data_IF_064347313367
#
_entry.id   IF_064347313367
#
_cell.length_a   1.000
_cell.length_b   1.000
_cell.length_c   1.000
_cell.angle_alpha   90.00
_cell.angle_beta   90.00
_cell.angle_gamma   90.00
#
_symmetry.space_group_name_H-M   'P 1'
#
loop_
_entity.id
_entity.type
_entity.pdbx_description
1 polymer ?
#
# COMPACT_ATOMS: atom_id res chain seq x y z
N UNK A 1 -39.25 25.49 18.90
CA UNK A 1 -38.90 24.27 19.16
C UNK A 1 -37.98 24.53 17.93
N UNK A 2 -36.56 24.91 18.28
CA UNK A 2 -35.15 24.65 16.66
C UNK A 2 -35.07 23.53 16.82
N UNK A 3 -35.20 23.27 15.89
CA UNK A 3 -34.68 21.53 15.19
C UNK A 3 -33.08 22.14 14.59
N UNK A 4 -32.18 22.06 15.35
CA UNK A 4 -30.91 22.73 15.13
C UNK A 4 -30.40 21.33 14.28
N UNK A 5 -30.55 21.45 13.24
CA UNK A 5 -29.55 20.40 12.26
C UNK A 5 -28.28 20.56 12.86
N UNK A 6 -27.73 19.46 12.98
CA UNK A 6 -26.18 19.51 13.14
C UNK A 6 -25.43 20.33 12.17
N UNK A 7 -24.32 20.86 12.86
CA UNK A 7 -23.70 21.65 11.77
C UNK A 7 -23.07 20.33 10.95
N UNK A 8 -23.61 20.65 9.67
CA UNK A 8 -23.28 20.18 8.05
C UNK A 8 -21.31 19.79 8.19
N UNK A 9 -21.20 18.56 8.61
CA UNK A 9 -19.47 18.42 8.65
C UNK A 9 -18.99 18.49 7.05
N UNK A 10 -17.75 19.26 6.98
CA UNK A 10 -17.64 20.09 5.55
C UNK A 10 -15.85 18.85 5.34
N UNK A 11 -15.98 18.55 3.92
CA UNK A 11 -14.09 18.19 3.32
C UNK A 11 -13.41 18.53 3.99
N UNK A 12 -13.37 20.35 4.11
CA UNK A 12 -12.51 21.07 4.78
C UNK A 12 -12.17 20.11 6.41
N UNK A 13 -13.40 20.00 7.03
CA UNK A 13 -13.08 19.71 8.51
C UNK A 13 -11.81 18.26 8.41
N UNK A 14 -12.37 17.44 7.60
CA UNK A 14 -11.91 16.48 6.95
C UNK A 14 -10.18 16.72 7.01
N UNK A 15 -9.86 17.34 6.02
CA UNK A 15 -8.27 18.13 5.93
C UNK A 15 -7.60 18.81 7.17
N UNK A 16 -8.05 19.52 7.60
CA UNK A 16 -8.17 19.45 8.94
C UNK A 16 -7.36 19.10 9.96
N UNK A 17 -8.30 17.76 10.17
CA UNK A 17 -7.52 16.75 11.32
C UNK A 17 -6.71 15.89 10.41
N UNK A 18 -6.60 15.94 9.62
CA UNK A 18 -5.85 14.72 8.81
C UNK A 18 -4.65 15.55 8.34
N UNK A 19 -4.30 16.78 8.41
CA UNK A 19 -2.94 17.58 8.30
C UNK A 19 -2.80 17.85 9.90
N UNK A 20 -3.61 17.63 10.69
CA UNK A 20 -2.73 17.87 12.26
C UNK A 20 -2.45 16.78 12.75
N UNK A 21 -2.72 15.60 11.98
CA UNK A 21 -2.67 13.97 12.74
C UNK A 21 -3.29 13.52 13.57
N UNK A 22 -4.79 14.51 13.15
CA UNK A 22 -5.81 13.63 14.19
C UNK A 22 -6.57 12.66 13.39
N UNK A 23 -6.04 11.68 13.42
CA UNK A 23 -6.65 10.32 12.36
C UNK A 23 -7.93 10.21 13.15
N UNK A 24 -7.97 9.76 14.33
CA UNK A 24 -9.45 9.42 14.74
C UNK A 24 -10.48 10.67 14.59
N UNK A 25 -10.24 11.52 14.61
CA UNK A 25 -11.61 12.97 14.71
C UNK A 25 -11.71 12.78 12.66
N UNK A 26 -10.52 12.54 11.80
CA UNK A 26 -10.57 12.08 10.30
C UNK A 26 -11.48 11.43 10.00
N UNK A 27 -11.40 9.91 10.86
CA UNK A 27 -12.45 9.04 11.31
C UNK A 27 -13.82 9.27 11.50
N UNK A 28 -13.79 9.68 12.28
CA UNK A 28 -15.22 10.37 13.49
C UNK A 28 -15.85 11.20 12.26
N UNK A 29 -15.04 12.05 11.38
CA UNK A 29 -16.19 13.31 10.19
C UNK A 29 -15.74 12.31 8.93
N UNK A 30 -15.54 11.21 8.68
CA UNK A 30 -15.70 10.71 7.67
C UNK A 30 -17.22 9.62 7.64
N UNK A 31 -17.38 9.41 8.71
CA UNK A 31 -18.43 8.68 9.31
C UNK A 31 -19.94 9.33 8.95
N UNK A 32 -19.96 10.42 9.22
CA UNK A 32 -20.96 11.62 9.18
C UNK A 32 -20.71 12.45 8.03
N UNK A 33 -20.22 12.40 6.78
CA UNK A 33 -20.15 13.31 5.91
C UNK A 33 -21.42 13.29 5.23
N UNK A 34 -21.91 14.40 4.73
CA UNK A 34 -23.22 14.73 4.29
C UNK A 34 -22.94 14.24 2.80
N UNK A 35 -23.79 13.51 2.08
CA UNK A 35 -23.83 12.80 0.85
C UNK A 35 -23.04 13.75 -0.24
N UNK A 36 -23.66 15.16 -0.54
CA UNK A 36 -22.80 16.13 -1.34
C UNK A 36 -21.49 15.92 -1.07
N UNK A 37 -20.49 15.50 -0.14
CA UNK A 37 -19.36 16.08 0.12
C UNK A 37 -18.23 14.35 -0.36
N UNK A 38 -19.36 13.48 -0.32
CA UNK A 38 -18.42 11.70 -0.52
C UNK A 38 -17.59 11.73 -1.64
N UNK A 39 -18.32 12.19 -3.15
CA UNK A 39 -17.08 12.14 -3.85
C UNK A 39 -15.98 12.68 -3.82
N UNK A 40 -15.86 13.60 -3.74
CA UNK A 40 -14.80 14.68 -3.53
C UNK A 40 -14.24 14.15 -2.18
N UNK A 41 -14.71 13.25 -0.79
CA UNK A 41 -14.12 13.09 -0.11
C UNK A 41 -13.33 11.84 0.00
N UNK A 42 -13.74 11.40 -1.41
CA UNK A 42 -13.16 9.63 -1.65
C UNK A 42 -11.74 9.40 -1.27
N UNK A 43 -11.23 10.50 -2.17
CA UNK A 43 -9.41 10.04 -2.57
C UNK A 43 -8.88 9.94 -0.79
N UNK A 44 -9.48 10.78 0.54
CA UNK A 44 -9.59 11.16 1.38
C UNK A 44 -9.85 9.74 2.72
N UNK A 45 -11.26 9.05 2.35
CA UNK A 45 -11.47 8.00 2.85
C UNK A 45 -10.20 6.53 2.39
N UNK A 46 -9.99 6.94 0.91
CA UNK A 46 -9.08 5.61 0.83
C UNK A 46 -7.36 5.92 1.57
N UNK A 47 -6.96 7.35 1.72
CA UNK A 47 -6.21 7.21 2.48
C UNK A 47 -6.13 7.12 4.08
N UNK A 48 -7.34 7.19 4.33
CA UNK A 48 -7.38 6.89 5.97
C UNK A 48 -7.76 5.61 6.33
N UNK A 49 -7.51 4.58 4.83
CA UNK A 49 -7.56 3.16 5.15
C UNK A 49 -8.86 2.47 5.75
N UNK A 50 -10.12 3.63 4.31
CA UNK A 50 -11.40 3.28 4.19
C UNK A 50 -11.44 2.99 2.64
N UNK A 51 -11.15 1.61 2.22
CA UNK A 51 -11.17 1.58 0.56
C UNK A 51 -12.74 1.28 0.24
N UNK A 52 -13.28 0.45 1.38
CA UNK A 52 -14.92 -0.04 0.56
C UNK A 52 -15.72 1.81 0.49
N UNK A 53 -15.78 2.96 1.55
CA UNK A 53 -16.13 3.65 1.45
C UNK A 53 -15.66 4.88 0.13
N UNK A 54 -14.08 4.68 0.01
CA UNK A 54 -13.58 5.25 -1.21
C UNK A 54 -14.14 4.43 -2.45
N UNK A 55 -14.72 3.82 -2.45
CA UNK A 55 -14.93 2.62 -3.62
C UNK A 55 -16.34 3.25 -4.11
N UNK A 56 -17.20 3.02 -3.06
CA UNK A 56 -18.68 3.25 -3.25
C UNK A 56 -18.75 4.86 -3.53
N UNK A 57 -18.02 5.96 -3.19
CA UNK A 57 -18.86 7.43 -3.07
C UNK A 57 -17.72 7.71 -4.83
N UNK A 58 -17.11 6.92 -5.39
CA UNK A 58 -15.71 8.10 -6.06
C UNK A 58 -16.80 7.15 -7.57
N UNK A 59 -16.65 8.17 -8.32
CA UNK A 59 -16.54 7.93 -10.09
C UNK A 59 -15.58 8.25 -10.62
N UNK A 60 -14.61 8.30 -10.24
CA UNK A 60 -13.37 8.85 -10.68
C UNK A 60 -12.71 7.32 -10.71
N UNK A 61 -12.27 6.88 -11.76
CA UNK A 61 -11.32 5.02 -12.33
C UNK A 61 -10.53 4.87 -11.41
N UNK A 62 -9.98 5.83 -11.30
CA UNK A 62 -8.18 5.69 -10.86
C UNK A 62 -8.49 5.78 -9.10
N UNK A 63 -9.20 6.18 -9.29
CA UNK A 63 -9.63 6.57 -7.26
C UNK A 63 -10.10 4.79 -6.84
N UNK A 64 -11.46 4.83 -7.67
CA UNK A 64 -12.44 3.53 -7.40
C UNK A 64 -11.26 2.17 -7.23
N UNK A 65 -10.30 2.06 -8.81
CA UNK A 65 -9.46 0.84 -8.64
C UNK A 65 -8.32 0.88 -7.86
N UNK A 66 -7.63 1.72 -7.40
CA UNK A 66 -6.92 1.91 -6.01
C UNK A 66 -7.62 1.50 -5.06
N UNK A 67 -9.18 1.40 -4.19
CA UNK A 67 -9.69 1.24 -3.63
C UNK A 67 -9.85 0.44 -3.73
N UNK A 68 -10.58 -0.64 -4.60
CA UNK A 68 -10.85 -1.74 -5.30
C UNK A 68 -9.61 -2.95 -5.16
N UNK A 69 -8.31 -2.31 -5.27
CA UNK A 69 -6.98 -3.32 -5.23
C UNK A 69 -6.60 -3.42 -3.67
N UNK A 70 -6.90 -2.36 -2.78
CA UNK A 70 -6.77 -2.73 -1.40
C UNK A 70 -7.61 -3.68 -0.53
N UNK A 71 -8.64 -3.80 -1.12
CA UNK A 71 -9.87 -4.85 -1.05
C UNK A 71 -9.50 -6.11 -1.64
N UNK A 72 -7.93 -6.59 -2.70
CA UNK A 72 -8.13 -7.68 -3.50
C UNK A 72 -8.36 -7.67 -4.48
N UNK A 73 -9.72 -6.86 -4.93
CA UNK A 73 -10.48 -7.04 -6.17
C UNK A 73 -10.10 -6.78 -6.97
N UNK A 74 -8.89 -7.42 -7.72
CA UNK A 74 -7.82 -7.12 -8.93
C UNK A 74 -9.03 -7.13 -10.20
N UNK A 75 -9.84 -8.07 -10.15
CA UNK A 75 -10.76 -7.89 -11.65
C UNK A 75 -11.31 -6.98 -12.03
N UNK A 76 -12.14 -6.46 -10.67
CA UNK A 76 -13.11 -4.96 -10.64
C UNK A 76 -12.67 -4.01 -10.96
N UNK A 77 -10.60 -4.13 -9.79
CA UNK A 77 -9.91 -2.85 -10.20
C UNK A 77 -9.69 -2.61 -11.93
N UNK A 78 -9.45 -3.69 -12.57
CA UNK A 78 -8.89 -3.62 -14.27
C UNK A 78 -10.32 -3.37 -15.01
N UNK A 79 -11.68 -3.81 -14.78
CA UNK A 79 -13.36 -3.73 -14.95
C UNK A 79 -13.39 -1.92 -15.13
N UNK A 80 -13.19 -1.50 -13.88
CA UNK A 80 -13.49 0.46 -13.46
C UNK A 80 -12.18 1.04 -14.39
N UNK A 81 -10.91 0.27 -14.81
CA UNK A 81 -9.89 0.63 -15.20
C UNK A 81 -10.18 0.79 -17.07
N UNK A 82 -11.15 0.14 -17.59
CA UNK A 82 -11.52 -0.47 -18.92
C UNK A 82 -11.36 0.73 -19.65
N UNK A 83 -11.79 1.75 -19.77
CA UNK A 83 -11.24 2.46 -20.58
C UNK A 83 -10.16 4.06 -20.05
N UNK A 84 -9.63 3.72 -19.49
CA UNK A 84 -8.63 4.41 -18.86
C UNK A 84 -7.61 4.01 -19.80
N UNK A 85 -6.75 3.82 -21.20
CA UNK A 85 -5.78 3.77 -21.78
C UNK A 85 -4.84 4.51 -22.01
N UNK A 86 -2.84 4.28 -21.64
CA UNK A 86 -2.03 5.18 -22.38
C UNK A 86 -1.93 6.08 -21.26
N UNK A 87 -2.07 6.24 -19.63
CA UNK A 87 -1.36 7.02 -18.60
C UNK A 87 -1.00 6.22 -18.01
N UNK A 88 -0.06 7.07 -17.09
CA UNK A 88 0.86 6.29 -16.19
C UNK A 88 0.41 5.72 -14.51
N UNK A 89 -0.64 6.24 -14.14
CA UNK A 89 -0.98 6.34 -12.71
C UNK A 89 -2.49 4.93 -13.42
N UNK A 90 -3.20 4.74 -14.35
CA UNK A 90 -4.02 3.59 -14.57
C UNK A 90 -3.11 2.20 -14.96
N UNK A 91 -1.90 2.82 -15.34
CA UNK A 91 -0.83 1.40 -16.08
C UNK A 91 -0.56 1.17 -14.70
N UNK A 92 0.51 1.81 -13.66
CA UNK A 92 0.75 1.43 -11.90
C UNK A 92 -0.30 0.87 -11.61
N UNK A 93 -1.64 0.91 -11.82
CA UNK A 93 -3.29 0.19 -10.89
C UNK A 93 -3.22 -1.15 -11.57
N UNK A 94 -2.85 -1.30 -13.50
CA UNK A 94 -3.21 -2.71 -14.00
C UNK A 94 -1.76 -3.56 -13.69
N UNK A 95 -1.02 -2.95 -13.29
CA UNK A 95 0.40 -4.00 -13.33
C UNK A 95 0.50 -4.31 -11.41
N UNK A 96 -0.53 -3.83 -10.73
CA UNK A 96 -0.65 -3.96 -9.37
C UNK A 96 -1.78 -5.26 -9.27
N UNK A 97 -2.85 -4.88 -10.19
CA UNK A 97 -3.95 -5.92 -10.56
C UNK A 97 -3.56 -7.26 -11.15
N UNK A 98 -2.68 -7.41 -12.10
CA UNK A 98 -1.67 -8.56 -12.55
C UNK A 98 -1.02 -8.68 -12.01
N UNK A 99 -0.17 -8.36 -10.61
CA UNK A 99 0.85 -8.44 -9.70
C UNK A 99 0.05 -9.59 -8.54
N UNK A 100 -1.49 -9.07 -7.98
CA UNK A 100 -2.62 -9.76 -7.47
C UNK A 100 -2.80 -11.04 -7.90
N UNK A 101 -3.29 -10.97 -8.90
CA UNK A 101 -3.77 -11.88 -10.03
C UNK A 101 -2.30 -13.15 -10.27
N UNK A 102 -1.25 -12.44 -10.01
CA UNK A 102 -0.06 -13.63 -10.07
C UNK A 102 -0.02 -13.99 -11.54
N UNK A 103 -0.53 -13.21 -12.75
CA UNK A 103 -0.33 -13.43 -14.16
C UNK A 103 0.80 -13.22 -14.23
N UNK A 104 1.54 -14.26 -15.00
CA UNK A 104 2.79 -14.35 -16.05
C UNK A 104 2.88 -12.69 -16.28
N UNK A 105 2.14 -12.10 -17.14
CA UNK A 105 2.72 -10.66 -17.72
C UNK A 105 2.97 -9.61 -16.22
N UNK A 106 2.75 -9.68 -15.42
CA UNK A 106 2.21 -8.99 -14.27
C UNK A 106 3.94 -8.29 -14.09
N UNK A 107 5.11 -8.93 -14.63
CA UNK A 107 6.93 -7.86 -14.38
C UNK A 107 6.17 -7.05 -15.86
N UNK A 108 5.93 -7.58 -16.57
CA UNK A 108 6.02 -6.52 -18.07
C UNK A 108 4.48 -5.49 -18.20
N UNK A 109 3.81 -5.66 -17.42
CA UNK A 109 3.10 -4.77 -16.99
C UNK A 109 3.73 -3.43 -16.54
N UNK A 110 4.27 -4.01 -15.43
CA UNK A 110 5.33 -2.66 -14.15
C UNK A 110 6.12 -2.44 -15.04
N UNK A 111 6.78 -3.31 -15.97
CA UNK A 111 7.71 -2.25 -17.48
C UNK A 111 7.25 -1.08 -17.99
N UNK A 112 6.05 -1.59 -18.26
CA UNK A 112 5.14 -0.50 -19.11
C UNK A 112 5.16 0.44 -18.60
N UNK A 113 4.81 0.30 -17.09
CA UNK A 113 3.78 1.71 -16.14
C UNK A 113 4.89 2.03 -15.58
N UNK A 114 6.52 2.04 -15.62
CA UNK A 114 7.58 2.79 -15.43
C UNK A 114 7.92 3.73 -16.71
N UNK A 115 7.76 3.10 -18.01
CA UNK A 115 7.96 3.85 -19.30
C UNK A 115 7.16 4.65 -19.71
N UNK A 116 6.05 4.71 -18.89
CA UNK A 116 4.38 5.86 -19.08
C UNK A 116 4.85 6.83 -18.50
N UNK A 117 5.16 6.19 -16.80
CA UNK A 117 5.06 7.61 -15.57
C UNK A 117 6.40 8.01 -16.28
N UNK A 118 7.78 7.77 -16.41
CA UNK A 118 8.98 8.32 -16.76
C UNK A 118 8.23 9.35 -18.22
N UNK A 119 8.18 8.82 -19.19
CA UNK A 119 7.28 10.23 -20.20
C UNK A 119 6.90 10.87 -19.91
N UNK A 120 5.57 10.66 -18.94
CA UNK A 120 4.67 11.82 -18.28
C UNK A 120 5.17 12.56 -17.27
N UNK A 121 6.24 12.32 -17.03
CA UNK A 121 7.02 12.99 -15.51
C UNK A 121 6.31 12.63 -14.71
N UNK A 122 5.78 11.93 -14.19
CA UNK A 122 4.93 11.59 -12.98
C UNK A 122 5.28 10.72 -11.72
N UNK A 123 6.29 11.62 -10.86
CA UNK A 123 6.69 11.27 -9.57
C UNK A 123 5.95 10.50 -9.04
N UNK A 124 5.13 10.42 -8.85
CA UNK A 124 3.88 9.22 -7.61
C UNK A 124 3.47 8.34 -8.69
N UNK A 125 3.67 8.40 -9.99
CA UNK A 125 3.65 7.13 -10.25
C UNK A 125 4.79 6.13 -10.69
N UNK A 126 5.95 6.93 -10.73
CA UNK A 126 6.99 6.31 -10.77
C UNK A 126 7.41 5.49 -9.19
N UNK A 127 7.37 5.96 -7.77
CA UNK A 127 7.31 5.54 -7.47
C UNK A 127 7.04 4.47 -6.79
N UNK A 128 5.31 4.50 -6.93
CA UNK A 128 4.26 3.55 -7.25
C UNK A 128 4.57 2.37 -7.83
N UNK A 129 5.31 2.18 -8.84
CA UNK A 129 5.64 1.60 -9.78
C UNK A 129 7.31 0.88 -9.64
N UNK A 130 8.18 1.71 -9.32
CA UNK A 130 9.04 1.24 -8.40
C UNK A 130 9.13 0.36 -7.27
N UNK A 131 8.46 1.15 -6.49
CA UNK A 131 7.71 0.24 -5.00
C UNK A 131 7.38 -1.21 -5.09
N UNK A 132 6.33 -1.45 -6.14
CA UNK A 132 5.55 -2.74 -6.69
C UNK A 132 6.85 -3.51 -7.26
N UNK A 133 8.09 -3.03 -8.41
CA UNK A 133 8.90 -3.73 -8.88
C UNK A 133 10.03 -4.12 -7.87
N UNK A 134 10.09 -3.91 -6.92
CA UNK A 134 10.56 -3.96 -5.48
C UNK A 134 10.12 -5.35 -5.17
N UNK A 135 8.77 -4.89 -4.66
CA UNK A 135 7.82 -6.02 -4.19
C UNK A 135 8.13 -7.49 -5.01
N UNK A 136 8.21 -7.27 -6.43
CA UNK A 136 8.03 -8.48 -7.49
C UNK A 136 9.29 -9.33 -7.56
N UNK A 137 10.27 -8.76 -6.66
CA UNK A 137 11.75 -8.63 -6.82
C UNK A 137 11.86 -9.37 -5.37
N UNK A 138 11.34 -9.22 -4.66
CA UNK A 138 12.01 -9.58 -3.32
C UNK A 138 12.86 -11.10 -2.78
N UNK A 139 12.57 -12.13 -3.76
CA UNK A 139 13.56 -13.19 -3.91
C UNK A 139 14.64 -12.90 -3.98
N UNK A 140 15.13 -11.88 -4.91
CA UNK A 140 16.38 -11.31 -5.46
C UNK A 140 16.60 -10.06 -4.44
N UNK A 141 16.97 -9.89 -3.25
CA UNK A 141 16.95 -8.66 -2.79
C UNK A 141 17.74 -7.44 -3.68
N UNK A 142 18.80 -7.86 -4.23
CA UNK A 142 20.13 -7.06 -5.06
C UNK A 142 19.16 -6.63 -6.49
N UNK A 143 18.31 -7.05 -6.91
CA UNK A 143 17.63 -6.95 -8.14
C UNK A 143 15.85 -5.95 -7.16
N UNK A 144 15.41 -6.76 -6.28
CA UNK A 144 14.63 -5.25 -5.49
C UNK A 144 15.38 -3.99 -5.25
N UNK A 145 16.56 -3.93 -4.43
CA UNK A 145 17.33 -2.72 -3.82
C UNK A 145 17.40 -1.79 -5.31
N UNK A 146 17.85 -2.50 -6.39
CA UNK A 146 17.88 -1.88 -7.47
C UNK A 146 16.27 -1.19 -8.22
N UNK A 147 15.40 -1.97 -8.17
CA UNK A 147 14.12 -1.40 -8.65
C UNK A 147 13.66 -0.24 -7.57
N UNK A 148 14.30 -0.20 -5.99
CA UNK A 148 13.70 1.10 -5.39
C UNK A 148 14.45 1.84 -5.14
N UNK A 149 15.45 2.21 -5.69
CA UNK A 149 16.48 3.20 -5.70
C UNK A 149 15.92 4.17 -6.49
N UNK A 150 15.24 3.80 -7.70
CA UNK A 150 14.34 4.79 -8.28
C UNK A 150 13.43 5.47 -7.29
N UNK A 151 12.42 4.89 -6.74
CA UNK A 151 12.44 5.69 -6.33
C UNK A 151 12.13 6.46 -4.73
N UNK A 152 13.37 6.30 -5.04
CA UNK A 152 14.35 6.92 -3.62
C UNK A 152 15.10 8.35 -4.48
N UNK A 153 15.22 7.89 -5.59
CA UNK A 153 16.36 8.80 -6.16
C UNK A 153 15.12 10.06 -6.89
N UNK A 154 13.72 9.48 -7.25
CA UNK A 154 12.55 10.38 -7.59
C UNK A 154 12.80 11.81 -6.39
N UNK A 155 12.24 10.55 -5.02
CA UNK A 155 12.37 11.45 -3.81
C UNK A 155 13.35 12.75 -3.76
N UNK A 156 14.46 12.00 -3.54
CA UNK A 156 15.63 13.10 -3.90
C UNK A 156 15.25 14.32 -4.65
N UNK A 157 14.80 13.99 -5.91
CA UNK A 157 14.49 15.08 -6.75
C UNK A 157 14.01 15.54 -6.79
N UNK A 158 12.66 15.68 -6.28
CA UNK A 158 11.80 15.70 -5.73
C UNK A 158 11.78 17.18 -4.72
N UNK A 159 12.79 16.74 -3.54
CA UNK A 159 13.07 17.46 -2.20
C UNK A 159 11.81 16.67 -1.25
N UNK A 160 10.91 16.04 -1.52
CA UNK A 160 9.93 15.04 -0.78
C UNK A 160 10.41 14.60 -0.05
N UNK A 161 9.84 14.00 1.21
CA UNK A 161 10.31 12.95 1.42
C UNK A 161 9.99 11.49 1.20
N UNK A 162 10.96 10.34 0.92
CA UNK A 162 10.79 9.20 0.61
C UNK A 162 9.40 8.77 0.99
N UNK A 163 8.47 8.31 0.14
CA UNK A 163 7.10 7.30 0.40
C UNK A 163 7.87 6.17 1.48
N UNK A 164 6.43 6.26 2.31
CA UNK A 164 6.26 5.45 3.37
C UNK A 164 6.20 3.66 2.98
N UNK A 165 5.73 3.44 1.54
CA UNK A 165 5.45 2.16 1.51
C UNK A 165 6.58 1.79 0.79
N UNK A 166 7.12 2.75 0.08
CA UNK A 166 8.67 2.38 -0.71
C UNK A 166 9.70 2.46 0.30
N UNK A 167 9.67 3.22 1.84
CA UNK A 167 10.50 2.81 2.66
C UNK A 167 10.32 1.56 3.39
N UNK A 168 8.89 0.77 3.84
CA UNK A 168 8.86 -0.60 4.04
C UNK A 168 9.34 -1.39 3.45
N UNK A 169 9.20 -1.59 1.95
CA UNK A 169 9.77 -2.69 0.79
C UNK A 169 10.77 -2.50 1.35
N UNK A 170 11.49 -1.46 1.26
CA UNK A 170 13.36 -1.28 1.22
C UNK A 170 13.63 -1.66 2.68
N UNK A 171 13.08 -1.81 3.49
CA UNK A 171 12.89 -2.40 4.86
C UNK A 171 13.67 -3.96 4.76
N UNK A 172 12.39 -4.50 4.09
CA UNK A 172 12.57 -6.15 4.30
C UNK A 172 13.38 -6.75 3.31
N UNK A 173 14.04 -5.36 2.04
CA UNK A 173 14.97 -5.96 1.18
C UNK A 173 16.25 -6.14 1.56
N UNK A 174 16.63 -5.35 2.45
CA UNK A 174 17.89 -5.05 3.31
C UNK A 174 17.72 -5.75 4.34
N UNK A 175 16.55 -6.39 4.88
CA UNK A 175 16.73 -7.64 6.28
C UNK A 175 16.80 -8.77 5.75
N UNK A 176 16.45 -8.73 4.11
CA UNK A 176 16.81 -10.30 3.30
C UNK A 176 18.52 -10.17 3.44
N UNK A 177 18.82 -9.51 3.13
CA UNK A 177 20.17 -9.53 2.71
C UNK A 177 21.12 -9.63 4.49
N UNK A 178 20.47 -9.86 5.65
CA UNK A 178 21.03 -9.58 6.69
C UNK A 178 21.96 -7.81 7.29
N UNK A 179 20.94 -7.20 6.49
CA UNK A 179 21.55 -5.64 6.91
C UNK A 179 20.87 -5.25 8.14
N UNK A 180 21.60 -4.94 9.03
CA UNK A 180 21.23 -3.96 10.27
C UNK A 180 20.52 -2.59 10.27
N UNK A 181 20.61 -1.87 9.07
CA UNK A 181 19.78 -0.93 8.88
C UNK A 181 18.14 -1.06 8.20
N UNK A 182 17.56 -2.31 7.81
CA UNK A 182 16.45 -3.10 7.41
C UNK A 182 15.76 -2.28 8.44
N UNK A 183 16.02 -2.59 9.73
CA UNK A 183 15.05 -2.45 10.77
C UNK A 183 15.05 -0.53 11.03
N UNK A 184 15.66 0.18 10.95
CA UNK A 184 15.83 1.82 10.72
C UNK A 184 15.37 2.26 9.91
N UNK A 185 15.40 1.32 8.50
CA UNK A 185 14.52 2.22 7.22
C UNK A 185 13.25 1.37 7.59
N UNK A 186 12.20 0.50 8.13
CA UNK A 186 11.17 0.12 8.45
C UNK A 186 10.61 1.02 9.62
N UNK A 187 11.72 1.40 10.65
CA UNK A 187 10.78 2.29 11.48
C UNK A 187 10.38 3.61 10.81
N UNK A 188 11.77 4.40 9.59
CA UNK A 188 10.96 5.47 9.14
C UNK A 188 9.82 5.06 8.53
N UNK A 189 9.88 4.07 7.64
CA UNK A 189 8.79 4.04 6.95
C UNK A 189 7.23 3.52 8.00
N UNK A 190 7.42 3.20 9.29
CA UNK A 190 6.46 3.22 10.08
C UNK A 190 6.40 4.55 11.04
N UNK A 191 6.79 5.74 10.75
CA UNK A 191 6.49 6.80 11.47
C UNK A 191 5.93 7.61 10.22
N UNK A 192 6.12 7.23 9.03
CA UNK A 192 5.31 8.23 7.70
C UNK A 192 4.09 7.74 7.78
N UNK A 193 3.57 6.20 7.83
CA UNK A 193 2.75 5.64 7.51
C UNK A 193 1.93 6.19 8.04
N UNK A 194 0.62 6.26 7.41
CA UNK A 194 -0.87 6.29 7.85
C UNK A 194 -1.85 4.84 8.90
N UNK A 195 -2.25 5.19 9.59
CA UNK A 195 -2.75 4.19 9.85
C UNK A 195 -3.71 3.69 9.30
N UNK A 196 -3.80 1.98 9.17
CA UNK A 196 -4.66 0.95 8.15
C UNK A 196 -4.13 1.31 6.84
N UNK A 197 -3.16 1.92 6.66
CA UNK A 197 -2.03 1.61 5.23
C UNK A 197 -1.15 0.77 5.17
N UNK A 198 -1.15 -0.35 3.65
CA UNK A 198 -0.24 -1.11 3.30
C UNK A 198 1.29 -1.05 4.03
N UNK A 199 1.90 0.43 3.68
CA UNK A 199 2.81 0.44 4.51
C UNK A 199 3.09 0.32 5.95
N UNK A 200 2.03 0.71 6.68
CA UNK A 200 2.18 0.76 8.14
C UNK A 200 2.41 -1.00 8.58
N UNK A 201 1.37 -1.59 7.59
CA UNK A 201 1.27 -3.31 7.94
C UNK A 201 2.99 -3.52 7.58
N UNK A 202 3.48 -3.24 6.28
CA UNK A 202 4.46 -4.30 5.98
C UNK A 202 5.97 -3.20 6.51
N UNK A 203 6.00 -2.11 7.39
CA UNK A 203 6.78 -1.52 8.03
C UNK A 203 6.87 -2.18 9.62
N UNK A 204 5.29 -2.77 10.24
CA UNK A 204 5.01 -3.51 11.56
C UNK A 204 5.81 -5.11 10.98
N UNK A 205 5.57 -5.25 9.70
CA UNK A 205 6.08 -6.98 9.47
C UNK A 205 7.41 -7.15 9.49
N UNK A 206 8.13 -6.05 8.86
CA UNK A 206 9.81 -5.85 8.97
C UNK A 206 10.30 -5.53 10.56
N UNK A 207 9.36 -5.04 11.19
CA UNK A 207 10.18 -4.81 12.69
C UNK A 207 9.77 -5.93 13.86
N UNK A 208 9.12 -6.87 13.31
CA UNK A 208 8.85 -8.25 13.98
C UNK A 208 7.31 -7.83 14.63
N UNK A 209 6.70 -6.98 14.56
CA UNK A 209 5.64 -7.01 14.77
C UNK A 209 3.97 -7.29 14.42
N UNK A 210 3.77 -8.77 13.57
CA UNK A 210 2.91 -9.56 13.17
C UNK A 210 1.38 -9.25 13.79
N UNK A 211 1.07 -9.00 14.89
CA UNK A 211 -0.02 -9.33 16.10
C UNK A 211 -0.29 -7.53 15.37
N UNK A 212 0.20 -6.54 15.67
CA UNK A 212 -0.03 -5.15 15.35
C UNK A 212 -0.30 -5.10 13.37
N UNK A 213 0.28 -5.64 13.52
CA UNK A 213 0.61 -5.53 11.81
C UNK A 213 -0.85 -5.80 11.32
N UNK A 214 -1.01 -7.43 11.78
CA UNK A 214 -2.81 -7.93 11.58
C UNK A 214 -3.67 -6.71 11.89
N UNK A 215 -4.05 -6.40 13.17
CA UNK A 215 -4.74 -4.85 13.45
C UNK A 215 -5.19 -3.86 12.79
N UNK A 216 -3.74 -3.67 12.07
CA UNK A 216 -3.82 -2.18 11.05
C UNK A 216 -4.29 -2.74 9.91
N UNK A 217 -4.00 -4.35 9.19
CA UNK A 217 -4.47 -4.68 8.56
C UNK A 217 -5.75 -4.88 8.35
N UNK A 218 -6.56 -5.47 9.38
CA UNK A 218 -8.00 -5.59 9.58
C UNK A 218 -8.32 -3.85 9.41
N UNK A 219 -7.76 -2.77 10.27
CA UNK A 219 -8.57 -1.63 10.58
C UNK A 219 -8.59 -0.94 9.26
N UNK A 220 -7.56 -0.83 8.42
CA UNK A 220 -7.74 -0.56 6.96
C UNK A 220 -7.97 -1.32 6.00
N UNK A 221 -8.75 -2.97 6.14
CA UNK A 221 -9.54 -3.42 5.61
C UNK A 221 -8.89 -4.13 4.17
N UNK A 222 -7.49 -3.94 4.29
CA UNK A 222 -6.93 -4.79 3.43
C UNK A 222 -6.85 -5.99 2.97
N UNK A 223 -6.90 -6.57 2.16
CA UNK A 223 -6.69 -8.34 1.64
C UNK A 223 -5.27 -8.86 1.68
N UNK A 224 -5.15 -9.73 2.53
CA UNK A 224 -3.66 -10.82 2.36
C UNK A 224 -3.22 -10.51 1.46
N UNK A 225 -3.21 -10.39 0.63
CA UNK A 225 -2.28 -10.28 -1.14
C UNK A 225 -1.70 -9.01 -0.58
N UNK A 226 -1.73 -8.10 -0.28
CA UNK A 226 -0.81 -6.85 0.38
C UNK A 226 0.67 -7.78 0.92
N UNK A 227 0.30 -8.46 2.33
CA UNK A 227 1.32 -8.46 3.20
C UNK A 227 1.68 -10.12 3.29
N UNK A 228 1.12 -11.19 2.71
CA UNK A 228 1.80 -12.47 2.63
C UNK A 228 2.32 -12.69 2.46
N UNK A 229 3.07 -11.95 0.87
CA UNK A 229 4.20 -12.57 0.80
C UNK A 229 5.68 -11.94 1.95
N UNK A 230 5.47 -10.93 2.63
CA UNK A 230 6.35 -10.79 3.64
C UNK A 230 6.25 -11.27 5.06
N UNK A 231 5.40 -12.21 5.52
CA UNK A 231 5.16 -12.69 6.71
C UNK A 231 6.46 -13.75 6.41
N UNK A 232 7.23 -13.86 8.07
CA UNK A 232 8.01 -15.26 8.01
C UNK A 232 7.52 -16.64 7.33
N UNK A 233 7.65 -17.17 6.50
CA UNK A 233 7.27 -18.58 6.51
C UNK A 233 7.92 -19.36 7.53
N UNK A 234 6.64 -19.51 8.44
CA UNK A 234 7.14 -20.23 9.75
C UNK A 234 8.02 -21.20 9.55
N UNK A 235 9.03 -21.61 10.14
CA UNK A 235 10.15 -22.79 9.98
C UNK A 235 9.00 -23.88 9.92
N UNK A 236 9.27 -24.17 8.84
CA UNK A 236 9.36 -25.82 8.60
C UNK A 236 9.89 -26.48 9.99
N UNK A 237 9.20 -26.84 10.89
CA UNK A 237 10.59 -27.44 12.32
C UNK A 237 10.45 -28.30 11.55
N UNK A 238 12.07 -28.35 11.43
CA UNK A 238 12.74 -29.54 11.45
C UNK A 238 12.10 -30.33 12.52
N UNK A 239 11.75 -31.37 11.59
CA UNK A 239 11.26 -32.42 13.17
C UNK A 239 12.79 -33.24 13.15
N UNK A 240 13.99 -33.02 13.56
CA UNK A 240 14.61 -33.79 13.86
C UNK A 240 14.41 -34.78 14.51
N UNK A 241 14.88 -36.03 13.46
CA UNK A 241 15.91 -37.19 14.02
C UNK A 241 15.48 -37.34 15.90
N UNK A 242 15.01 -38.08 16.57
CA UNK A 242 15.33 -38.60 17.92
C UNK A 242 14.88 -40.17 17.65
N UNK A 243 16.42 -40.67 17.52
CA UNK A 243 16.05 -42.53 18.32
C UNK A 243 15.04 -43.71 17.83
N UNK A 244 15.75 -45.09 17.19
CA UNK A 244 16.69 -45.22 17.95
C UNK A 244 17.66 -46.38 16.73
N UNK A 245 18.80 -46.89 17.24
CA UNK A 245 19.55 -48.01 16.42
C UNK A 245 19.25 -48.95 18.19
N UNK A 246 18.75 -50.47 17.67
CA UNK A 246 18.68 -51.44 18.79
C UNK A 246 19.29 -52.06 17.89
N UNK A 247 20.96 -52.98 18.35
CA UNK A 247 21.80 -53.81 18.34
C UNK A 247 20.75 -54.75 18.51
N UNK A 248 20.68 -56.09 17.78
CA UNK A 248 19.78 -57.64 17.90
C UNK A 248 19.70 -58.56 16.71
#
# INVERSE_FOLDING_TARGET
MNSGEPPSQTIQDLQLAMTAGDFPRALATLEVLSPEHRQQAAPLALQLGRPRLAAAWTDIPVVRAAALLRLGEAAAALEALREQEHAARPAALRARAAWQQQSSGAITEAEEARRLAQAEGDAAALVAVATLRGEQRLSDPFAALRALAEGLKVAEMTGDPADAHLLAVLGHAQLRLGSSKGRRTAEKGLERSLPGSPARVLALLALEQPEEALTQAKAGELAPVWWRGFMPSGSASASGTAHTAVDG
#
